data_IF_502807972182
#
_entry.id   IF_502807972182
#
_cell.length_a   1.000
_cell.length_b   1.000
_cell.length_c   1.000
_cell.angle_alpha   90.00
_cell.angle_beta   90.00
_cell.angle_gamma   90.00
#
_symmetry.space_group_name_H-M   'P 1'
#
loop_
_entity.id
_entity.type
_entity.pdbx_description
1 polymer ?
#
# COMPACT_ATOMS: atom_id res chain seq x y z
N UNK A 1 7.83 -27.79 13.33
CA UNK A 1 7.40 -28.31 12.47
C UNK A 1 7.56 -28.08 11.08
N UNK A 2 7.80 -28.94 9.76
CA UNK A 2 7.38 -28.17 8.63
C UNK A 2 6.44 -28.01 8.11
N UNK A 3 5.92 -27.28 7.10
CA UNK A 3 4.44 -27.10 6.73
C UNK A 3 4.44 -28.40 5.63
N UNK A 4 4.98 -28.13 5.13
CA UNK A 4 5.28 -29.82 4.44
C UNK A 4 4.65 -31.69 5.33
N UNK A 5 5.59 -31.50 6.52
CA UNK A 5 5.54 -32.52 7.81
C UNK A 5 3.69 -32.14 8.28
N UNK A 6 3.11 -30.86 8.51
CA UNK A 6 2.52 -30.58 8.51
C UNK A 6 0.53 -31.07 7.29
N UNK A 7 1.57 -30.96 6.24
CA UNK A 7 0.37 -31.56 5.16
C UNK A 7 0.63 -32.89 5.33
N UNK A 8 1.51 -33.45 5.14
CA UNK A 8 1.65 -35.33 5.21
C UNK A 8 0.56 -35.78 6.00
N UNK A 9 0.78 -35.74 7.31
CA UNK A 9 0.06 -35.85 8.80
C UNK A 9 -1.03 -35.34 8.26
N UNK A 10 -1.83 -33.83 7.86
CA UNK A 10 -2.72 -34.03 7.52
C UNK A 10 -3.33 -35.13 6.65
N UNK A 11 -2.77 -35.33 5.43
CA UNK A 11 -3.21 -35.86 4.45
C UNK A 11 -3.54 -37.77 5.03
N UNK A 12 -2.90 -38.06 5.84
CA UNK A 12 -2.69 -39.31 6.25
C UNK A 12 -4.02 -39.57 7.35
N UNK A 13 -4.40 -38.68 8.09
CA UNK A 13 -5.53 -38.15 8.53
C UNK A 13 -6.94 -38.62 8.08
N UNK A 14 -7.12 -37.84 6.64
CA UNK A 14 -7.78 -38.23 6.15
C UNK A 14 -8.04 -39.88 5.32
N UNK A 15 -7.20 -40.46 5.44
CA UNK A 15 -7.63 -41.71 4.77
C UNK A 15 -8.26 -42.57 5.65
N UNK A 16 -9.02 -43.65 4.84
CA UNK A 16 -9.92 -44.64 6.00
C UNK A 16 -8.54 -45.39 6.82
N UNK A 17 -9.67 -46.28 7.93
CA UNK A 17 -8.26 -46.79 8.88
C UNK A 17 -8.38 -47.75 8.11
N UNK A 18 -6.71 -48.38 8.44
CA UNK A 18 -6.74 -49.96 7.99
C UNK A 18 -5.18 -50.28 7.76
N UNK A 19 -4.74 -51.48 7.27
CA UNK A 19 -3.29 -51.76 6.75
C UNK A 19 -3.07 -51.10 5.71
N UNK A 20 -4.07 -51.11 5.01
CA UNK A 20 -3.83 -50.26 3.47
C UNK A 20 -2.87 -49.38 3.24
N UNK A 21 -2.48 -48.60 4.05
CA UNK A 21 -1.80 -47.94 4.32
C UNK A 21 -0.72 -47.51 5.11
N UNK A 22 -0.40 -49.12 5.62
CA UNK A 22 1.21 -49.24 6.25
C UNK A 22 2.13 -48.42 5.05
N UNK A 23 3.07 -48.14 5.80
CA UNK A 23 4.21 -48.24 5.15
C UNK A 23 4.72 -46.53 4.36
N UNK A 24 5.49 -46.85 3.70
CA UNK A 24 5.84 -44.98 2.80
C UNK A 24 4.75 -45.14 1.72
N UNK A 25 4.57 -43.80 1.33
CA UNK A 25 3.26 -43.45 0.80
C UNK A 25 3.22 -42.48 -0.51
N UNK A 26 4.53 -42.50 -1.40
CA UNK A 26 4.86 -41.69 -2.56
C UNK A 26 4.03 -40.57 -3.09
N UNK A 27 2.34 -41.02 -2.91
CA UNK A 27 1.34 -40.13 -3.54
C UNK A 27 1.19 -39.68 -2.10
N UNK A 28 1.76 -39.38 -0.68
CA UNK A 28 1.33 -38.68 -0.05
C UNK A 28 2.02 -37.67 0.02
N UNK A 29 3.66 -38.21 0.26
CA UNK A 29 4.60 -37.56 0.59
C UNK A 29 4.51 -36.68 -0.95
N UNK A 30 4.26 -36.66 -1.97
CA UNK A 30 4.46 -36.45 -3.54
C UNK A 30 3.33 -34.97 -3.01
N UNK A 31 2.24 -35.59 -2.79
CA UNK A 31 1.18 -34.18 -2.79
C UNK A 31 1.39 -32.85 -1.57
N UNK A 32 1.83 -33.82 -0.36
CA UNK A 32 2.22 -32.43 0.59
C UNK A 32 3.20 -31.15 0.11
N UNK A 33 4.36 -31.11 -0.21
CA UNK A 33 5.07 -30.49 -0.89
C UNK A 33 4.33 -29.50 -1.89
N UNK A 34 3.36 -30.15 -2.78
CA UNK A 34 2.66 -29.28 -3.55
C UNK A 34 1.65 -28.41 -3.17
N UNK A 35 0.75 -29.30 -2.17
CA UNK A 35 0.12 -28.42 -0.70
C UNK A 35 0.59 -26.85 -0.34
N UNK A 36 1.69 -27.73 0.65
CA UNK A 36 2.69 -26.32 0.77
C UNK A 36 3.27 -25.34 -0.07
N UNK A 37 3.47 -25.56 -1.56
CA UNK A 37 3.67 -24.11 -2.54
C UNK A 37 2.29 -23.45 -2.81
N UNK A 38 1.20 -24.13 -2.85
CA UNK A 38 -0.31 -23.35 -3.10
C UNK A 38 -0.21 -22.28 -1.74
N UNK A 39 -0.11 -23.07 -0.42
CA UNK A 39 -0.33 -22.38 0.86
C UNK A 39 0.14 -21.27 0.94
N UNK A 40 1.88 -21.47 0.33
CA UNK A 40 2.90 -19.83 0.63
C UNK A 40 2.27 -19.21 -0.65
N UNK A 41 1.73 -19.57 -1.38
CA UNK A 41 1.79 -18.71 -2.32
C UNK A 41 0.11 -17.81 -2.09
N UNK A 42 -1.21 -18.79 -1.32
CA UNK A 42 -2.25 -18.04 -0.81
C UNK A 42 -1.62 -16.97 0.03
N UNK A 43 -0.88 -17.88 1.27
CA UNK A 43 -0.21 -16.21 1.97
C UNK A 43 0.38 -15.17 1.11
N UNK A 44 1.39 -15.40 0.24
CA UNK A 44 2.24 -14.55 -0.35
C UNK A 44 0.90 -13.08 -1.22
N UNK A 45 -0.43 -14.05 -1.42
CA UNK A 45 -1.28 -13.39 -2.01
C UNK A 45 -1.99 -12.05 -1.03
N UNK A 46 -2.04 -12.39 0.27
CA UNK A 46 -2.83 -11.52 1.09
C UNK A 46 -1.79 -10.79 1.27
N UNK A 47 0.08 -10.60 0.99
CA UNK A 47 0.87 -9.76 1.20
C UNK A 47 0.17 -8.65 -0.01
N UNK A 48 -0.12 -8.91 -0.90
CA UNK A 48 -0.57 -8.38 -2.47
C UNK A 48 -1.97 -7.59 -2.18
N UNK A 49 -2.53 -7.61 -1.27
CA UNK A 49 -3.81 -7.34 -1.06
C UNK A 49 -3.73 -5.66 -0.65
N UNK A 50 -2.63 -5.53 0.38
CA UNK A 50 -2.20 -4.56 0.74
C UNK A 50 -1.19 -3.43 0.25
N UNK A 51 -1.79 -2.66 -0.32
CA UNK A 51 -1.00 -1.41 -1.33
C UNK A 51 0.39 -1.11 -0.55
N UNK A 52 0.96 -0.97 0.53
CA UNK A 52 1.46 -0.54 1.65
C UNK A 52 2.88 -2.30 1.40
N UNK A 53 2.29 -3.07 0.92
CA UNK A 53 2.98 -4.77 1.27
C UNK A 53 3.39 -5.10 -0.29
N UNK A 54 2.27 -5.10 -1.01
CA UNK A 54 2.68 -5.73 -2.21
C UNK A 54 4.05 -5.14 -3.37
N UNK A 55 4.17 -6.08 -3.61
CA UNK A 55 5.61 -6.55 -4.90
C UNK A 55 5.71 -6.56 -5.79
N UNK A 56 4.17 -7.89 -6.53
CA UNK A 56 4.02 -8.19 -7.73
C UNK A 56 3.23 -7.65 -8.36
N UNK A 57 2.24 -6.63 -7.75
CA UNK A 57 1.10 -6.18 -7.73
C UNK A 57 1.14 -4.48 -8.18
N UNK A 58 2.52 -4.16 -7.82
CA UNK A 58 2.65 -3.01 -7.98
C UNK A 58 2.65 -1.97 -8.93
N UNK A 59 3.20 -2.47 -10.07
CA UNK A 59 2.82 -1.92 -11.21
C UNK A 59 1.64 -1.64 -11.54
N UNK A 60 0.65 -2.54 -11.49
CA UNK A 60 -0.89 -2.34 -11.47
C UNK A 60 -1.20 -1.49 -10.60
N UNK A 61 -1.03 -1.31 -9.35
CA UNK A 61 -1.25 -0.52 -8.03
C UNK A 61 -1.21 0.70 -8.73
N UNK A 62 0.27 1.31 -9.08
CA UNK A 62 0.71 2.48 -9.33
C UNK A 62 -0.21 2.80 -10.38
N UNK A 63 -0.60 2.20 -11.51
CA UNK A 63 -1.28 2.31 -12.76
C UNK A 63 -3.18 2.89 -12.31
N UNK A 64 -3.84 2.04 -11.36
CA UNK A 64 -4.73 2.44 -11.00
C UNK A 64 -5.09 3.69 -10.39
N UNK A 65 -4.19 4.16 -9.55
CA UNK A 65 -3.77 5.31 -8.46
C UNK A 65 -2.75 6.83 -9.13
N UNK A 66 -2.35 6.07 -10.38
CA UNK A 66 -1.72 7.03 -11.24
C UNK A 66 -0.59 7.78 -10.79
N UNK A 67 0.09 6.49 -10.29
CA UNK A 67 1.45 6.76 -10.23
C UNK A 67 2.38 6.50 -11.54
N UNK A 68 3.52 6.82 -11.65
CA UNK A 68 4.27 8.07 -10.83
C UNK A 68 3.59 9.30 -11.13
N UNK A 69 3.18 10.03 -10.21
CA UNK A 69 2.69 11.22 -10.51
C UNK A 69 3.81 12.42 -10.54
N UNK A 70 3.39 13.81 -10.97
CA UNK A 70 4.50 15.05 -10.47
C UNK A 70 5.19 15.25 -9.81
N UNK A 71 4.36 14.44 -8.00
CA UNK A 71 5.11 14.43 -6.97
C UNK A 71 6.17 13.12 -7.08
N UNK A 72 6.48 12.76 -7.93
CA UNK A 72 7.07 11.40 -7.56
C UNK A 72 8.82 11.57 -8.04
N UNK A 73 9.55 11.89 -7.04
CA UNK A 73 10.93 12.59 -7.47
C UNK A 73 11.48 11.76 -8.48
N UNK A 74 12.60 12.38 -9.28
CA UNK A 74 13.08 11.71 -10.41
C UNK A 74 14.07 10.71 -9.87
N UNK A 75 14.20 9.71 -10.93
CA UNK A 75 15.37 8.38 -10.83
C UNK A 75 14.87 7.31 -11.07
N UNK A 76 15.36 6.33 -10.91
CA UNK A 76 15.54 4.87 -10.41
C UNK A 76 14.48 5.03 -8.78
N UNK A 77 13.90 4.54 -8.68
CA UNK A 77 12.89 4.07 -7.68
C UNK A 77 13.34 2.61 -6.61
N UNK A 78 13.60 2.58 -5.35
CA UNK A 78 13.57 1.40 -4.94
C UNK A 78 12.40 0.63 -4.79
N UNK A 79 11.78 -0.76 -4.45
CA UNK A 79 10.43 -1.54 -3.96
C UNK A 79 9.50 -0.98 -2.86
N UNK A 80 10.68 -0.40 -1.50
CA UNK A 80 10.20 0.05 -0.83
C UNK A 80 9.56 1.82 -0.90
N UNK A 81 10.12 2.48 -1.74
CA UNK A 81 10.21 3.81 -1.85
C UNK A 81 8.98 4.04 -2.60
N UNK A 82 8.39 2.94 -3.92
CA UNK A 82 7.64 2.85 -4.37
C UNK A 82 6.01 2.40 -3.08
N UNK A 83 6.29 1.58 -2.82
CA UNK A 83 5.08 1.26 -1.78
C UNK A 83 4.71 2.29 -0.87
N UNK A 84 5.53 2.83 -0.21
CA UNK A 84 5.48 4.07 0.68
C UNK A 84 4.55 4.97 0.01
N UNK A 85 4.89 4.91 -1.07
CA UNK A 85 4.12 6.17 -1.78
C UNK A 85 2.99 5.73 -2.54
N UNK A 86 2.73 4.44 -2.61
CA UNK A 86 1.45 3.93 -3.11
C UNK A 86 0.62 4.11 -1.50
N UNK A 87 0.96 3.71 -0.32
CA UNK A 87 0.55 3.47 0.86
C UNK A 87 -0.24 4.92 0.82
N UNK A 88 0.88 5.99 1.08
CA UNK A 88 0.55 7.47 0.81
C UNK A 88 -0.43 8.09 0.34
N UNK A 89 -1.05 7.29 -1.04
CA UNK A 89 -1.73 7.95 -2.21
C UNK A 89 -3.12 6.82 -1.20
N UNK A 90 -3.34 5.90 -1.19
CA UNK A 90 -4.26 4.44 -1.50
C UNK A 90 -4.43 4.61 0.08
N UNK A 91 -4.12 5.00 1.21
CA UNK A 91 -4.49 4.37 2.81
C UNK A 91 -4.57 6.02 3.49
N UNK A 92 -4.02 7.05 3.23
CA UNK A 92 -4.03 7.98 3.70
C UNK A 92 -5.63 8.69 4.59
N UNK A 93 -5.88 8.75 5.77
CA UNK A 93 -7.09 9.06 5.97
C UNK A 93 -6.64 10.85 6.30
N UNK A 94 -7.21 11.34 4.95
CA UNK A 94 -7.07 12.73 5.14
C UNK A 94 -6.99 13.84 6.45
N UNK A 95 -6.57 15.04 6.45
CA UNK A 95 -6.68 15.79 7.33
C UNK A 95 -6.62 16.92 7.44
N UNK A 96 -6.90 18.46 7.42
CA UNK A 96 -6.76 19.45 6.98
C UNK A 96 -5.98 20.10 8.00
N UNK A 97 -4.97 19.73 8.60
CA UNK A 97 -4.13 20.21 9.68
C UNK A 97 -2.61 20.25 8.91
N UNK A 98 -1.61 21.04 10.10
CA UNK A 98 -0.04 21.27 9.78
C UNK A 98 0.42 19.34 9.98
N UNK A 99 0.00 19.30 11.14
CA UNK A 99 0.63 17.82 11.14
C UNK A 99 0.81 16.93 10.59
N UNK A 100 -0.64 16.63 10.11
CA UNK A 100 -0.89 15.83 9.09
C UNK A 100 -0.21 15.90 7.36
N UNK A 101 -0.08 17.17 7.09
CA UNK A 101 0.79 17.40 5.65
C UNK A 101 1.97 17.21 6.75
N UNK A 102 2.79 17.91 7.15
CA UNK A 102 3.96 17.26 7.61
C UNK A 102 4.39 15.81 7.82
N UNK A 103 3.63 15.10 8.15
CA UNK A 103 3.56 13.32 8.00
C UNK A 103 3.54 13.30 6.82
N UNK A 104 3.18 13.54 5.59
CA UNK A 104 2.91 13.01 4.42
C UNK A 104 4.03 13.99 3.81
N UNK A 105 4.83 14.70 3.85
CA UNK A 105 5.80 15.13 3.23
C UNK A 105 7.07 14.12 3.97
N UNK A 106 7.22 14.40 5.32
CA UNK A 106 8.56 13.56 5.87
C UNK A 106 7.87 11.54 4.68
N UNK A 107 6.95 11.05 5.10
CA UNK A 107 7.20 9.71 3.90
C UNK A 107 7.10 9.94 2.96
N UNK A 108 6.87 11.01 2.37
CA UNK A 108 7.32 11.14 0.91
C UNK A 108 8.96 11.62 0.32
N UNK A 109 9.63 11.76 1.75
CA UNK A 109 11.40 12.13 1.54
C UNK A 109 11.41 13.85 1.25
N UNK A 110 10.35 14.53 1.73
CA UNK A 110 10.58 16.26 1.97
C UNK A 110 10.54 16.49 3.00
N UNK A 111 11.99 16.36 3.67
CA UNK A 111 12.16 16.62 5.28
C UNK A 111 11.89 17.97 5.50
N UNK A 112 12.37 18.66 4.51
CA UNK A 112 12.82 20.29 4.69
C UNK A 112 11.76 21.01 4.07
N UNK A 113 10.64 20.80 3.66
CA UNK A 113 9.13 21.28 3.23
C UNK A 113 8.88 22.35 4.62
N UNK A 114 8.28 23.64 4.30
CA UNK A 114 7.52 24.11 5.13
C UNK A 114 5.88 24.28 4.79
N UNK A 115 5.96 24.37 5.71
CA UNK A 115 3.86 24.80 5.70
C UNK A 115 3.96 26.35 6.32
N UNK A 116 2.97 27.11 4.97
CA UNK A 116 2.68 28.22 5.67
C UNK A 116 0.90 27.98 5.72
N UNK A 117 0.86 28.86 6.92
CA UNK A 117 -1.01 29.37 7.13
C UNK A 117 -1.24 30.55 6.97
N UNK A 118 -2.48 31.19 6.09
CA UNK A 118 -2.99 32.09 6.06
C UNK A 118 -3.66 32.61 7.32
N UNK A 119 -3.27 33.54 7.80
CA UNK A 119 -3.82 33.97 9.12
C UNK A 119 -4.78 35.02 8.66
N UNK A 120 -5.96 34.87 8.80
CA UNK A 120 -7.21 35.92 8.27
C UNK A 120 -6.72 37.21 8.60
N UNK A 121 -6.81 38.31 8.04
CA UNK A 121 -6.61 39.92 7.70
C UNK A 121 -7.35 40.44 9.01
N UNK A 122 -7.65 40.44 10.11
CA UNK A 122 -8.90 41.04 10.87
C UNK A 122 -8.95 42.78 10.62
N UNK A 123 -8.17 43.35 9.53
CA UNK A 123 -8.62 44.09 9.06
C UNK A 123 -9.72 44.04 8.00
N UNK A 124 -10.62 45.23 8.00
CA UNK A 124 -11.37 45.38 7.29
C UNK A 124 -10.71 45.68 5.82
N UNK A 125 -11.50 45.50 4.63
CA UNK A 125 -11.03 45.09 3.29
C UNK A 125 -9.75 46.56 2.59
N UNK A 126 -8.82 45.64 2.53
CA UNK A 126 -7.86 46.53 1.53
C UNK A 126 -8.52 47.54 1.05
N UNK A 127 -8.16 48.75 1.25
CA UNK A 127 -8.85 49.93 0.56
C UNK A 127 -8.70 49.80 -1.03
N UNK A 128 -7.42 48.85 -1.57
CA UNK A 128 -7.26 49.31 -2.97
C UNK A 128 -8.03 48.21 -3.53
N UNK A 129 -9.44 47.22 -2.93
CA UNK A 129 -10.12 46.91 -3.63
C UNK A 129 -11.59 47.86 -3.40
N UNK A 130 -12.04 48.98 -2.87
CA UNK A 130 -12.63 49.47 -2.81
C UNK A 130 -12.91 50.97 -3.37
N UNK A 131 -11.65 51.13 -4.16
CA UNK A 131 -11.94 52.62 -5.15
C UNK A 131 -11.25 52.45 -6.26
N UNK A 132 -11.37 50.85 -7.05
CA UNK A 132 -11.58 51.54 -8.26
C UNK A 132 -12.78 52.17 -9.05
N UNK A 133 -12.97 52.83 -9.32
CA UNK A 133 -13.58 53.55 -10.45
C UNK A 133 -15.02 53.29 -10.73
N UNK A 134 -15.33 54.62 -10.60
CA UNK A 134 -16.63 54.54 -11.05
C UNK A 134 -16.90 54.16 -12.15
N UNK A 135 -18.09 53.05 -12.90
CA UNK A 135 -18.32 52.42 -14.06
C UNK A 135 -19.86 53.74 -14.15
N UNK A 136 -19.39 55.29 -14.60
CA UNK A 136 -20.05 55.48 -15.30
C UNK A 136 -20.02 55.19 -16.79
N UNK A 137 -21.19 54.60 -17.22
CA UNK A 137 -21.23 54.27 -18.68
C UNK A 137 -22.43 53.75 -18.77
N UNK A 138 -24.16 54.04 -18.94
CA UNK A 138 -25.37 54.26 -19.49
C UNK A 138 -25.94 55.02 -19.13
#
# INVERSE_FOLDING_TARGET
MALNDEYEQLLYKLLPPGPAWEGDNPLIEGLAPSLTRVHQRANALMKEIDPAQTAELIDRYETVYGLPDSCTPDGVQSLRQRQQRLDAKANVAGGINEQFYRNQLDALGYTTATIEQFQNLDGSPDPEWGNTGAITGA
#
